data_IF_081134929115
#
_entry.id   IF_081134929115
#
_cell.length_a   1.000
_cell.length_b   1.000
_cell.length_c   1.000
_cell.angle_alpha   90.00
_cell.angle_beta   90.00
_cell.angle_gamma   90.00
#
_symmetry.space_group_name_H-M   'P 1'
#
loop_
_entity.id
_entity.type
_entity.pdbx_description
1 polymer ?
#
# COMPACT_ATOMS: atom_id res chain seq x y z
N UNK A 1 -14.90 9.91 14.42
CA UNK A 1 -14.65 10.30 13.19
C UNK A 1 -13.96 11.76 12.98
N UNK A 2 -12.57 10.97 12.38
CA UNK A 2 -11.49 12.34 11.91
C UNK A 2 -11.25 12.26 10.69
N UNK A 3 -11.07 12.89 9.94
CA UNK A 3 -11.12 13.17 8.20
C UNK A 3 -9.88 12.53 8.19
N UNK A 4 -10.09 11.72 7.03
CA UNK A 4 -8.26 11.43 6.31
C UNK A 4 -7.56 12.75 6.20
N UNK A 5 -6.49 13.42 6.35
CA UNK A 5 -5.62 14.20 6.12
C UNK A 5 -3.71 13.57 5.37
N UNK A 6 -3.79 12.58 5.51
CA UNK A 6 -2.71 11.83 5.06
C UNK A 6 -2.58 10.54 4.97
N UNK A 7 -2.08 9.94 4.14
CA UNK A 7 -2.18 8.38 4.52
C UNK A 7 -0.67 7.60 3.71
N UNK A 8 0.32 6.91 4.48
CA UNK A 8 1.87 6.82 4.51
C UNK A 8 1.85 5.69 4.27
N UNK A 9 1.87 4.88 3.08
CA UNK A 9 2.43 3.61 2.64
C UNK A 9 4.12 2.93 2.43
N UNK A 10 3.98 2.48 2.97
CA UNK A 10 5.41 2.24 2.80
C UNK A 10 5.59 0.36 2.49
N UNK A 11 6.39 0.06 1.33
CA UNK A 11 6.34 -1.29 0.77
C UNK A 11 7.74 -1.40 0.28
N UNK A 12 7.75 -2.60 0.35
CA UNK A 12 9.18 -3.40 -0.37
C UNK A 12 8.69 -4.25 -0.97
N UNK A 13 9.80 -4.35 -2.17
CA UNK A 13 9.76 -5.22 -3.59
C UNK A 13 11.17 -6.15 -3.07
N UNK A 14 10.80 -7.49 -3.00
CA UNK A 14 10.98 -8.69 -2.94
C UNK A 14 12.67 -8.37 -4.08
N UNK A 15 13.57 -8.41 -2.87
CA UNK A 15 15.44 -9.10 -3.83
C UNK A 15 15.15 -10.66 -4.53
N UNK A 16 14.23 -10.30 -5.49
CA UNK A 16 14.36 -11.58 -5.97
C UNK A 16 14.42 -11.58 -7.67
N UNK A 17 14.60 -12.16 -8.68
CA UNK A 17 14.69 -12.58 -9.99
C UNK A 17 13.36 -12.10 -10.48
N UNK A 18 12.90 -11.19 -11.25
CA UNK A 18 11.50 -10.81 -11.66
C UNK A 18 10.73 -10.21 -10.45
N UNK A 19 10.72 -9.60 -9.59
CA UNK A 19 9.85 -9.12 -8.44
C UNK A 19 9.57 -8.16 -8.70
N UNK A 20 10.53 -7.19 -9.44
CA UNK A 20 10.19 -5.89 -9.69
C UNK A 20 8.49 -6.13 -10.74
N UNK A 21 7.84 -4.96 -11.13
CA UNK A 21 6.49 -4.96 -11.82
C UNK A 21 6.78 -3.62 -12.78
N UNK A 22 6.00 -4.18 -14.03
CA UNK A 22 5.80 -2.85 -14.94
C UNK A 22 3.97 -2.75 -14.32
N UNK A 23 3.36 -3.27 -13.80
CA UNK A 23 2.24 -3.45 -13.37
C UNK A 23 1.72 -1.61 -12.03
N UNK A 24 0.42 -1.59 -12.55
CA UNK A 24 -0.40 -0.86 -12.15
C UNK A 24 -0.43 -1.60 -10.36
N UNK A 25 0.14 -0.66 -9.88
CA UNK A 25 -0.32 -0.93 -8.41
C UNK A 25 -0.87 0.22 -7.20
N UNK A 26 -1.82 -0.68 -6.47
CA UNK A 26 -3.13 0.31 -6.12
C UNK A 26 -3.11 0.06 -4.68
N UNK A 27 -3.27 0.99 -3.51
CA UNK A 27 -3.68 1.32 -2.39
C UNK A 27 -5.35 1.62 -2.49
N UNK A 28 -5.73 0.18 -1.68
CA UNK A 28 -7.85 0.32 -1.18
C UNK A 28 -7.20 1.02 0.25
N UNK A 29 -7.74 1.77 0.67
CA UNK A 29 -8.19 2.62 1.62
C UNK A 29 -9.35 3.53 1.42
N UNK A 30 -10.28 3.26 2.63
CA UNK A 30 -11.97 3.95 2.80
C UNK A 30 -12.54 3.63 1.55
N UNK A 31 -12.92 2.63 1.03
CA UNK A 31 -13.73 2.58 -0.13
C UNK A 31 -13.11 3.24 -1.52
N UNK A 32 -12.01 3.75 -1.89
CA UNK A 32 -11.14 3.90 -2.73
C UNK A 32 -9.72 3.38 -3.12
N UNK A 33 -9.45 3.59 -4.39
CA UNK A 33 -8.04 3.10 -4.58
C UNK A 33 -7.17 4.40 -5.13
N UNK A 34 -6.01 4.49 -4.95
CA UNK A 34 -4.82 5.02 -4.71
C UNK A 34 -3.39 4.59 -5.62
N UNK A 35 -3.39 4.98 -6.90
CA UNK A 35 -1.98 4.73 -7.32
C UNK A 35 -0.84 4.57 -6.68
N UNK A 36 -0.47 3.66 -6.82
CA UNK A 36 1.30 3.70 -6.00
C UNK A 36 2.62 4.20 -7.01
N UNK A 37 2.64 5.46 -7.39
CA UNK A 37 3.41 6.01 -8.06
C UNK A 37 3.80 7.23 -7.76
N UNK A 38 5.20 7.01 -7.57
CA UNK A 38 5.95 8.35 -7.03
C UNK A 38 6.26 9.10 -7.73
N UNK A 39 6.26 10.50 -7.25
CA UNK A 39 6.80 11.56 -8.66
C UNK A 39 8.36 11.62 -8.86
N UNK A 40 8.52 11.61 -10.58
CA UNK A 40 9.91 11.59 -10.90
C UNK A 40 10.52 10.27 -11.16
N UNK A 41 9.95 9.46 -10.37
CA UNK A 41 10.42 7.96 -10.77
C UNK A 41 10.02 7.09 -11.49
N UNK A 42 10.58 5.78 -12.05
CA UNK A 42 9.85 4.48 -12.90
C UNK A 42 9.22 3.87 -11.79
N UNK A 43 8.97 2.73 -12.77
CA UNK A 43 8.15 1.33 -12.40
C UNK A 43 9.14 0.88 -10.45
N UNK A 44 8.23 -0.17 -10.35
CA UNK A 44 8.54 -0.77 -9.41
C UNK A 44 9.65 -1.67 -9.32
N UNK A 45 10.62 -1.05 -8.93
CA UNK A 45 12.10 -2.07 -9.22
C UNK A 45 11.98 -3.45 -8.14
N UNK A 46 12.75 -3.99 -8.71
CA UNK A 46 13.40 -5.09 -7.81
C UNK A 46 14.04 -4.79 -6.17
N UNK A 47 13.98 -5.15 -4.70
CA UNK A 47 14.02 -4.20 -3.53
C UNK A 47 14.13 -2.84 -3.75
N UNK A 48 13.24 -2.66 -4.66
CA UNK A 48 12.62 -1.08 -3.85
C UNK A 48 12.25 -1.06 -2.59
N UNK A 49 12.42 -0.39 -1.90
CA UNK A 49 12.30 0.04 -0.28
C UNK A 49 11.10 1.41 -0.66
N UNK A 50 10.23 1.51 -0.85
CA UNK A 50 9.21 2.95 -1.43
C UNK A 50 7.93 3.36 -0.19
N UNK A 51 8.24 4.71 -0.13
CA UNK A 51 7.11 5.39 0.77
C UNK A 51 6.41 6.26 -0.12
N UNK A 52 4.97 6.16 -0.56
CA UNK A 52 3.93 6.63 -0.82
C UNK A 52 3.11 7.74 0.06
N UNK A 53 3.08 8.83 -0.07
CA UNK A 53 2.41 10.07 0.84
C UNK A 53 1.17 10.34 -0.16
N UNK A 54 -0.32 10.15 0.43
CA UNK A 54 -1.44 11.34 -0.05
C UNK A 54 -1.90 11.86 1.02
N UNK A 55 -2.27 12.76 0.03
CA UNK A 55 -3.19 14.01 0.92
C UNK A 55 -2.03 14.88 1.20
N UNK A 56 -1.49 15.22 2.48
CA UNK A 56 -1.11 16.27 3.22
C UNK A 56 0.59 15.95 2.31
N UNK A 57 1.07 16.94 2.15
CA UNK A 57 2.69 16.43 1.76
C UNK A 57 3.04 15.69 0.99
N UNK A 58 2.18 15.29 -0.28
CA UNK A 58 2.17 14.56 -1.10
C UNK A 58 3.14 14.45 -2.08
N UNK A 59 3.92 13.23 -2.52
CA UNK A 59 4.79 12.95 -3.31
C UNK A 59 4.59 11.92 -4.72
N UNK A 60 3.39 11.68 -4.91
CA UNK A 60 2.88 10.65 -5.68
C UNK A 60 2.63 11.84 -6.40
N UNK A 61 1.99 10.82 -8.40
CA UNK A 61 2.02 11.44 -9.15
C UNK A 61 0.30 11.56 -9.11
N UNK A 62 -0.23 12.53 -10.35
CA UNK A 62 -1.89 12.62 -10.22
C UNK A 62 -2.19 13.25 -8.90
N UNK A 63 -1.18 14.08 -8.11
CA UNK A 63 -2.38 14.26 -7.08
C UNK A 63 -2.92 14.86 -6.86
N UNK A 64 -3.63 15.50 -6.96
CA UNK A 64 -4.72 16.00 -6.81
C UNK A 64 -6.03 14.85 -7.27
N UNK A 65 -5.46 13.63 -7.79
CA UNK A 65 -6.41 12.48 -8.41
C UNK A 65 -6.52 11.69 -7.14
N UNK A 66 -5.09 11.50 -6.33
CA UNK A 66 -4.81 10.65 -5.32
C UNK A 66 -5.02 11.33 -4.40
N UNK A 67 -6.04 12.37 -3.69
CA UNK A 67 -5.96 13.11 -2.45
C UNK A 67 -7.19 12.46 -1.93
N UNK A 68 -6.94 12.17 -0.50
CA UNK A 68 -8.27 11.49 0.27
C UNK A 68 -8.64 12.91 0.92
N UNK A 69 -8.85 13.79 0.48
CA UNK A 69 -9.20 15.27 0.52
C UNK A 69 -10.61 14.97 -0.42
N UNK A 70 -10.80 14.55 -1.35
CA UNK A 70 -11.37 14.91 -2.27
C UNK A 70 -11.95 13.83 -3.22
N UNK A 71 -12.93 13.45 -2.91
CA UNK A 71 -13.76 13.57 -1.99
C UNK A 71 -13.45 13.21 -0.33
N UNK A 72 -13.61 14.05 0.57
CA UNK A 72 -12.85 13.65 1.81
C UNK A 72 -13.65 12.50 2.80
N UNK A 73 -12.61 11.70 2.48
CA UNK A 73 -12.62 10.34 3.56
C UNK A 73 -13.02 10.39 4.73
N UNK A 74 -13.19 9.88 5.67
CA UNK A 74 -12.61 9.88 7.31
C UNK A 74 -12.46 8.31 7.95
N UNK A 75 -11.90 8.20 9.17
CA UNK A 75 -11.37 7.46 9.82
C UNK A 75 -12.91 6.16 9.76
N UNK A 76 -14.02 6.78 9.89
CA UNK A 76 -15.15 5.90 10.05
C UNK A 76 -15.14 4.90 8.80
N UNK A 77 -14.83 5.05 7.62
CA UNK A 77 -14.52 4.30 6.64
C UNK A 77 -13.78 2.73 6.47
N UNK A 78 -12.55 3.11 7.14
CA UNK A 78 -11.90 2.20 7.62
C UNK A 78 -12.02 0.88 8.30
N UNK A 79 -13.51 0.54 8.94
CA UNK A 79 -14.31 -0.18 9.54
C UNK A 79 -15.08 -0.83 8.50
N UNK A 80 -15.63 -0.25 7.46
CA UNK A 80 -16.70 -0.57 7.13
C UNK A 80 -15.83 -0.70 5.44
N UNK A 81 -14.83 -0.38 4.96
CA UNK A 81 -13.77 -0.95 4.01
C UNK A 81 -12.43 -1.77 4.41
N UNK A 82 -12.06 -2.90 3.40
CA UNK A 82 -10.87 -3.49 3.45
C UNK A 82 -9.75 -2.43 2.79
N UNK A 83 -8.63 -2.57 3.88
CA UNK A 83 -7.03 -2.21 3.39
C UNK A 83 -6.64 -3.11 2.73
N UNK A 84 -5.50 -2.39 1.26
CA UNK A 84 -5.69 -3.82 0.56
C UNK A 84 -4.48 -3.19 -0.36
N UNK A 85 -3.68 -4.22 -0.79
CA UNK A 85 -3.04 -3.81 -2.21
C UNK A 85 -3.94 -4.49 -3.16
N UNK A 86 -3.53 -3.52 -4.54
CA UNK A 86 -4.12 -4.56 -6.10
C UNK A 86 -3.56 -4.15 -7.15
N UNK A 87 -3.03 -5.35 -7.94
CA UNK A 87 -2.03 -4.77 -8.79
C UNK A 87 -2.90 -5.38 -10.38
N UNK A 88 -2.78 -4.29 -11.28
CA UNK A 88 -3.60 -4.59 -12.29
C UNK A 88 -2.21 -4.98 -13.49
N UNK A 89 -2.35 -5.87 -13.86
CA UNK A 89 -1.31 -6.40 -15.02
C UNK A 89 -1.21 -5.54 -16.37
N UNK A 90 0.42 -4.51 -16.28
CA UNK A 90 0.53 -3.91 -17.34
C UNK A 90 2.01 -4.44 -17.77
N UNK A 91 2.28 -3.81 -18.70
CA UNK A 91 3.79 -4.01 -19.22
C UNK A 91 4.34 -5.44 -19.90
N UNK A 92 5.56 -5.61 -19.21
CA UNK A 92 6.20 -6.23 -20.20
C UNK A 92 6.92 -7.74 -18.90
N UNK A 93 6.84 -7.27 -17.80
CA UNK A 93 7.19 -7.88 -16.49
C UNK A 93 6.28 -7.39 -15.70
N UNK A 94 4.98 -8.27 -16.38
CA UNK A 94 4.00 -8.32 -15.04
C UNK A 94 3.74 -8.68 -13.59
N UNK A 95 4.55 -9.39 -13.39
CA UNK A 95 4.36 -9.76 -11.62
C UNK A 95 4.61 -8.98 -10.86
N UNK A 96 4.63 -9.24 -9.89
CA UNK A 96 5.04 -8.64 -8.89
C UNK A 96 5.21 -9.21 -7.44
N UNK A 97 6.43 -9.56 -6.83
CA UNK A 97 6.96 -10.02 -5.70
C UNK A 97 6.62 -9.20 -4.31
N UNK A 98 5.65 -9.26 -3.88
CA UNK A 98 5.76 -8.09 -2.52
C UNK A 98 6.56 -8.87 -1.01
N UNK A 99 7.11 -8.09 -0.27
CA UNK A 99 7.98 -8.91 0.86
C UNK A 99 7.88 -7.70 1.89
N UNK A 100 6.81 -6.46 2.18
CA UNK A 100 6.64 -5.82 2.99
C UNK A 100 5.70 -4.88 2.66
N UNK A 101 4.47 -4.56 3.45
CA UNK A 101 3.60 -3.57 3.75
C UNK A 101 3.37 -3.17 4.79
N UNK A 102 3.66 -1.63 5.06
CA UNK A 102 3.00 -1.24 5.86
C UNK A 102 1.95 0.24 5.34
N UNK A 103 0.83 0.19 6.14
CA UNK A 103 -0.11 1.66 5.63
C UNK A 103 -0.60 2.02 6.65
N UNK A 104 -0.02 3.92 7.43
CA UNK A 104 -1.10 4.30 8.39
C UNK A 104 -1.74 5.83 7.70
N UNK A 105 -2.63 5.78 8.19
CA UNK A 105 -3.12 6.64 7.95
C UNK A 105 -3.53 7.95 9.33
N UNK A 106 -3.40 9.02 8.72
CA UNK A 106 -3.30 10.33 9.71
C UNK A 106 -2.02 9.65 11.04
N UNK A 107 -0.91 9.37 10.15
CA UNK A 107 0.53 9.04 10.80
C UNK A 107 0.64 10.39 11.50
N UNK A 108 1.18 10.46 12.86
CA UNK A 108 1.76 11.77 13.80
C UNK A 108 0.22 12.06 14.66
N UNK A 109 -1.06 11.68 14.14
CA UNK A 109 -2.24 12.20 15.50
C UNK A 109 -2.47 10.93 16.26
N UNK A 110 -3.42 11.05 17.37
CA UNK A 110 -4.13 10.60 17.90
C UNK A 110 -4.91 9.51 17.40
N UNK A 111 -5.55 9.34 15.97
CA UNK A 111 -6.27 8.99 15.48
C UNK A 111 -5.56 8.08 14.24
N UNK A 112 -4.57 7.92 14.32
CA UNK A 112 -3.36 6.98 13.61
C UNK A 112 -4.09 5.72 13.66
N UNK A 113 -4.17 5.10 12.51
CA UNK A 113 -4.26 3.21 12.18
C UNK A 113 -3.22 3.17 11.42
N UNK A 114 -2.85 1.84 11.73
CA UNK A 114 -1.68 1.50 11.14
C UNK A 114 -2.38 0.11 10.85
N UNK A 115 -1.24 -0.39 9.54
CA UNK A 115 -2.19 -1.93 8.50
C UNK A 115 -0.80 -2.92 8.30
N UNK A 116 -0.87 -4.21 8.32
CA UNK A 116 0.09 -5.14 7.49
C UNK A 116 -0.45 -6.19 7.83
N UNK A 117 0.34 -6.56 6.41
CA UNK A 117 -0.29 -8.15 5.87
C UNK A 117 0.55 -9.32 7.26
N UNK A 118 -0.13 -9.70 7.90
CA UNK A 118 0.35 -11.00 8.85
C UNK A 118 1.43 -12.09 8.32
N UNK A 119 1.69 -12.50 7.13
CA UNK A 119 2.34 -13.42 6.32
C UNK A 119 3.62 -12.74 6.36
N UNK A 120 3.44 -11.43 5.89
CA UNK A 120 4.42 -10.98 5.45
C UNK A 120 5.69 -10.58 6.13
N UNK A 121 7.04 -11.10 5.83
CA UNK A 121 8.09 -11.27 6.85
C UNK A 121 9.14 -11.00 6.21
N UNK A 122 10.00 -9.59 6.41
CA UNK A 122 10.88 -9.57 5.51
C UNK A 122 12.29 -9.90 5.91
N UNK A 123 12.76 -10.48 4.95
CA UNK A 123 14.08 -11.23 4.61
C UNK A 123 13.80 -12.70 4.69
N UNK A 124 12.39 -13.23 4.97
CA UNK A 124 12.52 -14.51 4.86
C UNK A 124 11.69 -15.60 3.20
N UNK A 125 12.44 -16.19 2.83
CA UNK A 125 11.82 -17.14 1.90
C UNK A 125 10.34 -17.28 1.47
N UNK A 126 9.75 -17.76 2.90
CA UNK A 126 8.22 -18.07 2.88
C UNK A 126 7.52 -16.67 3.39
N UNK A 127 8.27 -15.57 3.72
CA UNK A 127 7.57 -14.28 4.23
C UNK A 127 7.35 -12.93 2.73
N UNK A 128 7.32 -13.76 2.04
CA UNK A 128 6.73 -13.04 0.43
C UNK A 128 5.54 -13.72 -0.47
N UNK A 129 4.87 -12.85 -1.59
CA UNK A 129 3.40 -12.88 -1.84
C UNK A 129 3.89 -12.81 -3.45
N UNK A 130 3.48 -13.57 -4.05
CA UNK A 130 3.67 -13.21 -5.70
C UNK A 130 2.31 -13.15 -6.26
N UNK A 131 1.83 -11.63 -7.05
CA UNK A 131 0.49 -11.47 -7.28
C UNK A 131 1.14 -11.43 -8.81
N UNK A 132 -0.44 -11.74 -9.51
CA UNK A 132 -0.38 -12.22 -10.81
C UNK A 132 -1.80 -12.45 -11.20
N UNK A 133 -1.65 -12.53 -12.72
CA UNK A 133 -2.76 -12.80 -13.13
C UNK A 133 -3.40 -14.41 -12.70
N UNK A 134 -2.37 -15.04 -12.87
CA UNK A 134 -2.57 -16.55 -12.01
C UNK A 134 -1.95 -17.02 -10.55
N UNK A 135 -1.55 -15.79 -9.86
CA UNK A 135 -1.26 -16.02 -8.63
C UNK A 135 -2.48 -15.11 -7.61
N UNK A 136 -3.76 -14.49 -8.16
CA UNK A 136 -4.59 -13.42 -7.70
C UNK A 136 -3.84 -12.09 -7.54
N UNK A 137 -4.47 -11.05 -7.80
CA UNK A 137 -3.91 -9.55 -7.95
C UNK A 137 -4.48 -8.45 -6.93
N UNK A 138 -4.71 -8.90 -5.29
CA UNK A 138 -4.94 -8.17 -4.21
C UNK A 138 -4.17 -8.91 -2.96
N UNK A 139 -3.66 -8.20 -2.26
CA UNK A 139 -3.24 -8.47 -0.60
C UNK A 139 -4.21 -7.81 0.23
N UNK A 140 -4.80 -8.27 1.04
CA UNK A 140 -5.78 -7.50 2.13
C UNK A 140 -4.87 -7.75 3.62
N UNK A 141 -5.05 -6.22 4.00
CA UNK A 141 -4.11 -5.53 4.68
C UNK A 141 -4.68 -6.08 6.78
N UNK A 142 -4.66 -5.95 7.82
CA UNK A 142 -4.92 -6.61 8.88
C UNK A 142 -4.42 -5.10 9.53
N UNK A 143 -5.42 -4.59 10.77
CA UNK A 143 -4.83 -3.64 11.30
C UNK A 143 -4.08 -3.88 12.97
N UNK A 144 -3.09 -3.20 12.78
CA UNK A 144 -2.40 -3.84 13.70
C UNK A 144 -2.53 -3.20 15.41
N UNK A 145 -3.29 -4.42 15.93
CA UNK A 145 -3.62 -4.15 16.99
C UNK A 145 -2.34 -3.70 17.93
N UNK A 146 -2.45 -2.99 18.81
CA UNK A 146 -1.95 -3.09 20.01
C UNK A 146 -1.72 -4.03 20.75
N UNK A 147 -0.57 -4.81 20.96
CA UNK A 147 -0.73 -5.89 21.13
C UNK A 147 -1.20 -5.79 22.96
N UNK A 148 -2.29 -5.77 23.26
CA UNK A 148 -2.07 -6.03 24.69
C UNK A 148 -1.47 -7.11 25.36
N UNK A 149 -0.28 -7.59 25.88
CA UNK A 149 0.29 -8.70 26.11
C UNK A 149 -0.60 -8.94 27.64
N UNK A 150 -1.16 -10.04 27.65
CA UNK A 150 -2.48 -10.66 28.54
C UNK A 150 -1.38 -11.13 29.88
#
# INVERSE_FOLDING_TARGET
>A
MAPITQIRAHVETADVGGAGSDSWIYLGVGGREFLLDLQGRGDTGRAADDTYWFGEGTNVENAEYNDPRGPQLDTDDLIHFPVYLRMETSGSEPPWCIEMVSVTVNPDSRDARSYTHPALRPHGERGRIWLDDKSGKALYLRPVGSLQSV
#
